data_IF_651344480896
#
_entry.id   IF_651344480896
#
_cell.length_a   1.000
_cell.length_b   1.000
_cell.length_c   1.000
_cell.angle_alpha   90.00
_cell.angle_beta   90.00
_cell.angle_gamma   90.00
#
_symmetry.space_group_name_H-M   'P 1'
#
loop_
_entity.id
_entity.type
_entity.pdbx_description
1 polymer ?
#
# COMPACT_ATOMS: atom_id res chain seq x y z
N UNK A 1 -92.60 80.40 24.53
CA UNK A 1 -93.73 81.26 25.69
C UNK A 1 -94.91 80.34 25.40
N UNK A 2 -95.00 79.75 26.46
CA UNK A 2 -96.41 78.62 26.67
C UNK A 2 -96.35 79.04 28.13
N UNK A 3 -97.37 79.87 28.53
CA UNK A 3 -97.50 80.35 29.68
C UNK A 3 -98.74 78.67 30.43
N UNK A 4 -98.75 78.49 31.26
CA UNK A 4 -99.61 77.34 31.77
C UNK A 4 -100.75 77.76 32.35
N UNK A 5 -101.59 76.46 32.36
CA UNK A 5 -103.17 77.06 32.61
C UNK A 5 -103.74 77.60 34.42
N UNK A 6 -102.38 76.91 35.41
CA UNK A 6 -102.14 77.26 36.80
C UNK A 6 -101.76 78.61 36.87
N UNK A 7 -101.26 79.77 35.87
CA UNK A 7 -100.75 80.48 36.11
C UNK A 7 -101.79 81.51 35.84
N UNK A 8 -102.67 81.29 34.84
CA UNK A 8 -104.09 82.00 34.45
C UNK A 8 -104.97 81.68 35.66
N UNK A 9 -104.90 80.70 36.40
CA UNK A 9 -105.79 80.72 37.33
C UNK A 9 -105.69 81.80 38.44
N UNK A 10 -104.57 81.83 38.89
CA UNK A 10 -104.29 82.78 40.06
C UNK A 10 -104.60 84.69 39.58
N UNK A 11 -104.60 84.56 38.40
CA UNK A 11 -105.05 86.02 38.05
C UNK A 11 -106.65 85.93 37.94
N UNK A 12 -106.88 85.11 37.95
CA UNK A 12 -108.78 85.40 38.01
C UNK A 12 -109.66 85.03 39.16
N UNK A 13 -108.75 84.38 40.07
CA UNK A 13 -108.87 84.51 41.20
C UNK A 13 -109.02 85.76 42.14
N UNK A 14 -108.16 86.61 41.56
CA UNK A 14 -107.70 87.99 42.55
C UNK A 14 -109.12 89.37 41.29
N UNK A 15 -109.86 88.74 40.98
CA UNK A 15 -110.58 89.96 39.55
C UNK A 15 -112.21 89.61 40.34
N UNK A 16 -112.80 88.57 40.73
CA UNK A 16 -113.85 88.65 41.29
C UNK A 16 -114.54 88.67 42.23
N UNK A 17 -113.79 89.60 43.21
CA UNK A 17 -114.78 90.02 44.13
C UNK A 17 -114.99 91.86 44.54
N UNK A 18 -116.11 92.06 43.36
CA UNK A 18 -116.29 93.63 43.58
C UNK A 18 -117.15 94.32 44.30
N UNK A 19 -117.02 95.34 44.19
CA UNK A 19 -118.12 96.40 45.38
C UNK A 19 -118.24 96.49 46.48
N UNK A 20 -117.66 97.27 47.25
CA UNK A 20 -118.26 98.67 47.40
C UNK A 20 -116.92 99.31 48.38
N UNK A 21 -117.58 100.71 48.66
CA UNK A 21 -116.30 101.66 48.80
C UNK A 21 -116.48 101.79 50.36
N UNK A 22 -114.76 101.81 50.64
CA UNK A 22 -114.50 102.75 51.56
C UNK A 22 -113.48 102.93 51.84
N UNK A 23 -112.25 104.02 51.79
CA UNK A 23 -111.40 104.70 51.96
C UNK A 23 -109.71 103.89 50.76
N UNK A 24 -109.05 104.23 50.40
CA UNK A 24 -108.21 103.66 49.44
C UNK A 24 -106.61 103.77 50.65
N UNK A 25 -106.52 103.28 50.97
CA UNK A 25 -105.52 103.00 51.94
C UNK A 25 -103.57 102.74 50.83
N UNK A 26 -103.18 103.84 50.42
CA UNK A 26 -101.68 103.57 49.44
C UNK A 26 -100.66 103.25 50.24
N UNK A 27 -100.45 101.54 49.75
CA UNK A 27 -99.15 101.33 50.79
C UNK A 27 -97.32 101.51 50.30
N UNK A 28 -96.63 101.74 51.51
CA UNK A 28 -95.69 102.51 51.53
C UNK A 28 -95.03 101.94 50.09
N UNK A 29 -94.71 101.08 49.28
CA UNK A 29 -93.74 100.22 48.57
C UNK A 29 -94.53 100.92 47.45
N UNK A 30 -95.85 101.67 47.47
CA UNK A 30 -96.98 102.19 46.35
C UNK A 30 -96.58 103.59 46.43
N UNK A 31 -96.53 103.92 47.31
CA UNK A 31 -96.29 105.34 47.23
C UNK A 31 -94.56 105.89 47.35
N UNK A 32 -93.28 104.72 47.74
CA UNK A 32 -92.06 105.03 47.14
C UNK A 32 -91.77 104.74 45.84
N UNK A 33 -92.77 103.68 44.89
CA UNK A 33 -92.72 103.30 43.58
C UNK A 33 -93.46 104.65 42.87
N UNK A 34 -94.09 105.45 43.23
CA UNK A 34 -95.06 106.75 43.12
C UNK A 34 -93.74 107.79 43.63
N UNK A 35 -93.26 107.69 44.25
CA UNK A 35 -92.37 108.72 44.55
C UNK A 35 -90.97 108.93 43.52
N UNK A 36 -90.54 107.24 43.43
CA UNK A 36 -89.29 107.23 42.61
C UNK A 36 -89.33 107.01 41.02
N UNK A 37 -90.93 106.97 40.52
CA UNK A 37 -90.94 107.14 39.06
C UNK A 37 -91.60 108.65 39.01
N UNK A 38 -91.83 109.16 40.67
CA UNK A 38 -92.45 110.57 40.21
C UNK A 38 -90.85 111.87 40.34
N UNK A 39 -89.97 111.05 40.80
CA UNK A 39 -88.51 111.51 40.49
C UNK A 39 -88.67 112.10 39.26
N UNK A 40 -88.41 113.11 38.97
CA UNK A 40 -87.89 113.54 37.62
C UNK A 40 -86.42 113.76 37.31
N UNK A 41 -85.96 112.40 37.26
CA UNK A 41 -84.46 112.27 36.81
C UNK A 41 -84.12 113.43 36.07
N UNK A 42 -83.36 114.34 36.11
CA UNK A 42 -82.63 115.41 35.32
C UNK A 42 -81.65 114.44 34.28
N UNK A 43 -81.64 114.72 32.99
CA UNK A 43 -80.30 114.24 31.74
C UNK A 43 -80.07 113.97 32.02
N UNK A 44 -78.81 114.64 33.50
CA UNK A 44 -77.19 114.31 33.45
C UNK A 44 -77.58 112.89 34.69
N UNK A 45 -78.15 113.27 35.69
CA UNK A 45 -78.37 111.86 36.73
C UNK A 45 -78.32 110.59 35.74
N UNK A 46 -79.29 110.62 34.80
CA UNK A 46 -79.74 109.17 33.51
C UNK A 46 -77.89 109.18 33.13
N UNK A 47 -77.18 110.12 32.59
CA UNK A 47 -75.93 110.24 31.67
C UNK A 47 -74.76 109.78 33.13
N UNK A 48 -74.63 110.11 33.60
CA UNK A 48 -74.24 109.53 34.78
C UNK A 48 -74.16 108.04 35.59
N UNK A 49 -75.31 107.77 35.70
CA UNK A 49 -75.87 106.35 35.87
C UNK A 49 -75.56 105.53 34.63
N UNK A 50 -75.51 105.52 33.39
CA UNK A 50 -75.62 105.18 32.25
C UNK A 50 -73.79 105.22 31.74
N UNK A 51 -73.16 106.16 31.78
CA UNK A 51 -71.68 106.37 32.12
C UNK A 51 -71.28 105.13 32.80
N UNK A 52 -71.54 105.52 34.66
CA UNK A 52 -70.78 104.60 35.45
C UNK A 52 -71.09 102.83 34.80
N UNK A 53 -72.39 102.79 34.51
CA UNK A 53 -72.72 101.08 33.67
C UNK A 53 -71.94 101.18 32.72
N UNK A 54 -71.58 101.85 32.17
CA UNK A 54 -70.57 101.61 31.02
C UNK A 54 -69.09 100.93 31.39
N UNK A 55 -69.10 102.41 32.45
CA UNK A 55 -67.36 102.20 32.89
C UNK A 55 -66.89 100.53 33.52
N UNK A 56 -68.34 100.16 33.99
CA UNK A 56 -67.63 98.69 34.71
C UNK A 56 -68.00 97.63 34.14
N UNK A 57 -69.03 97.63 32.70
CA UNK A 57 -68.87 96.48 31.68
C UNK A 57 -67.54 96.63 30.78
N UNK A 58 -66.61 98.03 30.59
CA UNK A 58 -65.56 98.15 30.00
C UNK A 58 -64.48 97.68 30.50
N UNK A 59 -64.55 98.26 31.88
CA UNK A 59 -63.51 97.37 32.83
C UNK A 59 -63.48 96.08 32.98
N UNK A 60 -64.21 95.27 32.82
CA UNK A 60 -64.65 93.94 33.06
C UNK A 60 -64.57 93.43 31.05
N UNK A 61 -64.69 93.92 30.39
CA UNK A 61 -63.98 93.56 28.98
C UNK A 61 -62.51 93.77 29.37
N UNK A 62 -61.86 94.75 29.45
CA UNK A 62 -60.28 94.84 29.73
C UNK A 62 -59.77 93.56 30.76
N UNK A 63 -60.27 93.04 31.09
CA UNK A 63 -60.09 92.30 32.24
C UNK A 63 -60.51 91.11 31.76
N UNK A 64 -61.51 90.54 30.79
CA UNK A 64 -61.60 89.39 29.62
C UNK A 64 -60.25 89.79 28.63
N UNK A 65 -60.25 90.41 28.36
CA UNK A 65 -58.95 91.08 26.56
C UNK A 65 -57.68 90.29 27.24
N UNK A 66 -57.57 91.26 28.68
CA UNK A 66 -56.17 90.99 29.29
C UNK A 66 -55.91 89.42 29.53
N UNK A 67 -57.17 88.81 30.37
CA UNK A 67 -56.81 87.25 30.40
C UNK A 67 -56.60 86.43 29.06
N UNK A 68 -57.16 86.69 27.99
CA UNK A 68 -57.01 86.29 26.73
C UNK A 68 -56.15 86.71 25.41
N UNK A 69 -55.25 87.36 26.17
CA UNK A 69 -54.24 87.77 25.67
C UNK A 69 -53.03 86.80 26.30
N UNK A 70 -53.12 86.57 27.34
CA UNK A 70 -52.32 86.25 28.30
C UNK A 70 -52.84 84.34 28.06
N UNK A 71 -54.07 83.89 27.59
CA UNK A 71 -53.91 82.63 27.31
C UNK A 71 -53.21 82.11 25.92
N UNK A 72 -53.27 83.11 25.43
CA UNK A 72 -52.67 82.99 23.70
C UNK A 72 -50.94 83.18 23.72
N UNK A 73 -50.30 83.85 25.01
CA UNK A 73 -49.09 83.96 24.71
C UNK A 73 -48.92 82.63 25.82
N UNK A 74 -49.61 81.92 26.70
CA UNK A 74 -49.57 80.91 26.92
C UNK A 74 -49.35 79.51 26.17
N UNK A 75 -50.37 79.73 25.13
CA UNK A 75 -50.59 78.63 23.77
C UNK A 75 -49.44 78.93 22.93
N UNK A 76 -48.80 80.13 22.61
CA UNK A 76 -47.46 80.71 21.53
C UNK A 76 -46.60 79.67 22.87
N UNK A 77 -46.32 79.63 24.19
CA UNK A 77 -45.30 79.33 24.57
C UNK A 77 -45.30 77.71 24.88
N UNK A 78 -46.58 77.22 24.72
CA UNK A 78 -46.82 75.69 24.92
C UNK A 78 -46.56 75.49 23.22
N UNK A 79 -46.37 75.92 22.33
CA UNK A 79 -46.66 75.75 20.71
C UNK A 79 -44.66 75.59 20.61
N UNK A 80 -43.86 75.87 21.15
CA UNK A 80 -42.33 76.41 21.29
C UNK A 80 -41.93 74.80 22.21
N UNK A 81 -42.66 74.37 23.13
CA UNK A 81 -42.54 73.76 24.29
C UNK A 81 -42.77 71.91 23.43
N UNK A 82 -43.30 72.09 23.05
CA UNK A 82 -44.04 70.54 22.47
C UNK A 82 -42.64 69.87 21.81
N UNK A 83 -42.14 69.07 22.58
CA UNK A 83 -40.92 67.87 21.52
C UNK A 83 -41.15 67.27 20.87
N UNK A 84 -40.02 67.64 20.13
CA UNK A 84 -40.03 67.34 18.32
C UNK A 84 -40.47 65.48 18.36
N UNK A 85 -40.99 65.73 17.41
CA UNK A 85 -41.70 64.13 16.69
C UNK A 85 -40.65 63.17 17.13
N UNK A 86 -40.57 61.71 16.89
CA UNK A 86 -39.77 60.72 16.57
C UNK A 86 -39.09 60.94 15.48
N UNK A 87 -39.90 61.11 14.59
CA UNK A 87 -39.55 61.19 13.10
C UNK A 87 -38.45 62.90 13.25
N UNK A 88 -39.07 63.45 13.68
CA UNK A 88 -38.08 65.02 14.03
C UNK A 88 -36.56 64.85 14.27
N UNK A 89 -36.49 63.57 15.45
CA UNK A 89 -35.53 63.30 16.12
C UNK A 89 -34.53 62.19 15.32
N UNK A 90 -35.39 61.42 14.61
CA UNK A 90 -34.13 60.34 13.34
C UNK A 90 -33.78 61.38 12.48
N UNK A 91 -34.68 62.52 11.38
CA UNK A 91 -33.99 62.89 10.64
C UNK A 91 -33.28 64.27 10.90
N UNK A 92 -33.16 64.76 12.38
CA UNK A 92 -31.94 65.23 12.92
C UNK A 92 -31.08 64.40 13.31
N UNK A 93 -31.14 63.36 13.80
CA UNK A 93 -29.62 62.39 13.82
C UNK A 93 -29.11 62.22 12.58
N UNK A 94 -30.16 61.78 11.66
CA UNK A 94 -29.63 61.27 10.11
C UNK A 94 -28.89 62.75 9.92
N UNK A 95 -29.33 63.86 9.70
CA UNK A 95 -28.57 65.20 9.55
C UNK A 95 -27.38 65.44 10.09
N UNK A 96 -27.72 65.43 11.14
CA UNK A 96 -26.10 65.27 12.18
C UNK A 96 -24.95 64.10 12.04
N UNK A 97 -25.62 62.50 11.62
CA UNK A 97 -24.65 62.19 11.35
C UNK A 97 -23.63 62.38 9.95
N UNK A 98 -24.83 63.01 8.90
CA UNK A 98 -24.06 63.32 7.97
C UNK A 98 -23.21 64.64 7.65
N UNK A 99 -23.44 65.04 8.17
CA UNK A 99 -22.82 66.61 8.51
C UNK A 99 -21.29 66.15 9.37
N UNK A 100 -21.35 65.14 10.67
CA UNK A 100 -19.78 64.87 11.29
C UNK A 100 -19.63 63.78 10.16
N UNK A 101 -19.98 63.28 9.28
CA UNK A 101 -19.12 62.26 8.05
C UNK A 101 -18.81 63.10 7.32
N UNK A 102 -19.16 64.43 6.71
CA UNK A 102 -18.45 65.37 5.94
C UNK A 102 -17.79 66.09 6.68
N UNK A 103 -17.47 66.35 7.58
CA UNK A 103 -16.61 67.16 8.65
C UNK A 103 -15.59 66.06 8.57
N UNK A 104 -15.58 64.51 9.00
CA UNK A 104 -14.56 63.68 9.43
C UNK A 104 -13.96 63.62 7.81
N UNK A 105 -14.54 63.55 6.51
CA UNK A 105 -13.92 63.81 5.50
C UNK A 105 -13.40 64.78 5.12
N UNK A 106 -13.72 65.85 5.34
CA UNK A 106 -12.67 67.19 5.54
C UNK A 106 -11.40 67.39 6.14
N UNK A 107 -11.84 66.57 7.24
CA UNK A 107 -10.81 66.57 7.86
C UNK A 107 -9.33 65.02 7.74
N UNK A 108 -9.51 64.35 6.79
CA UNK A 108 -9.04 63.56 6.21
C UNK A 108 -8.55 64.00 5.13
N UNK A 109 -9.03 64.86 4.50
CA UNK A 109 -8.49 65.68 3.22
C UNK A 109 -6.99 66.73 4.36
N UNK A 110 -6.91 67.02 5.53
CA UNK A 110 -5.81 67.46 5.56
C UNK A 110 -4.82 67.24 5.52
N UNK A 111 -3.59 67.66 4.88
CA UNK A 111 -2.22 67.10 4.66
C UNK A 111 -1.47 66.42 5.76
N UNK A 112 -1.54 66.64 6.84
CA UNK A 112 -1.13 66.01 7.95
C UNK A 112 -1.81 64.71 8.52
N UNK A 113 -3.49 65.20 8.70
CA UNK A 113 -4.39 63.78 8.70
C UNK A 113 -3.87 62.45 7.61
N UNK A 114 -3.36 63.16 6.24
CA UNK A 114 -2.80 62.21 5.37
C UNK A 114 -1.65 61.76 5.95
N UNK A 115 -0.61 62.51 6.33
CA UNK A 115 0.90 61.98 6.59
C UNK A 115 0.74 60.91 8.09
N UNK A 116 -0.26 61.57 8.98
CA UNK A 116 -0.49 60.21 10.11
C UNK A 116 -1.09 59.42 9.32
N UNK A 117 -1.80 59.23 8.52
CA UNK A 117 -2.40 57.71 7.41
C UNK A 117 -1.76 57.19 7.58
N UNK A 118 -0.08 57.85 6.36
CA UNK A 118 1.15 57.00 5.67
C UNK A 118 1.58 56.33 7.32
N UNK A 119 1.54 56.82 8.05
CA UNK A 119 2.18 56.33 9.58
C UNK A 119 1.44 55.47 9.99
N UNK A 120 0.39 55.24 10.05
CA UNK A 120 -0.58 53.88 10.59
C UNK A 120 -0.50 52.94 9.19
N UNK A 121 -0.52 53.62 7.82
CA UNK A 121 -0.47 52.30 7.09
C UNK A 121 0.98 51.39 7.46
N UNK A 122 2.36 52.34 6.97
CA UNK A 122 3.29 51.79 7.63
C UNK A 122 3.51 51.15 8.69
N UNK A 123 2.55 51.49 9.68
CA UNK A 123 2.64 50.09 11.39
C UNK A 123 2.45 49.03 10.93
N UNK A 124 1.05 49.47 10.06
CA UNK A 124 0.28 48.10 9.99
C UNK A 124 1.10 46.93 9.02
N UNK A 125 1.64 47.45 7.84
CA UNK A 125 2.79 46.69 7.09
C UNK A 125 3.45 46.08 8.36
N UNK A 126 4.20 46.76 8.41
CA UNK A 126 5.54 46.44 9.57
C UNK A 126 5.27 45.19 10.24
N UNK A 127 3.59 45.38 11.42
CA UNK A 127 2.90 44.80 12.14
C UNK A 127 2.89 43.53 11.36
N UNK A 128 2.41 43.39 10.28
CA UNK A 128 2.09 42.06 8.87
C UNK A 128 3.10 41.76 8.58
N UNK A 129 4.22 41.71 8.09
CA UNK A 129 5.57 41.88 7.91
C UNK A 129 6.55 40.70 9.25
N UNK A 130 6.44 42.02 9.97
CA UNK A 130 7.09 40.97 11.42
C UNK A 130 6.54 39.32 11.65
N UNK A 131 4.95 39.53 11.87
CA UNK A 131 4.65 38.06 12.24
C UNK A 131 4.71 36.94 10.44
N UNK A 132 4.90 37.77 9.37
CA UNK A 132 5.21 36.88 7.99
C UNK A 132 6.66 36.49 8.50
N UNK A 133 7.83 36.78 8.84
CA UNK A 133 8.67 36.36 9.23
C UNK A 133 9.26 35.57 10.31
N UNK A 134 8.16 36.09 11.38
CA UNK A 134 8.21 34.51 12.73
C UNK A 134 7.32 33.77 12.04
N UNK A 135 6.26 33.77 11.25
CA UNK A 135 6.03 31.87 10.66
C UNK A 135 6.56 31.75 9.84
N UNK A 136 7.81 32.50 8.85
CA UNK A 136 8.64 31.86 7.93
C UNK A 136 9.52 31.27 8.45
N UNK A 137 10.20 31.59 9.74
CA UNK A 137 11.03 31.35 11.10
C UNK A 137 10.41 29.59 11.24
N UNK A 138 9.20 29.76 11.71
CA UNK A 138 8.64 28.31 12.43
C UNK A 138 8.48 27.31 11.16
N UNK A 139 8.05 27.86 10.05
CA UNK A 139 8.22 26.79 9.10
C UNK A 139 9.57 26.32 8.64
N UNK A 140 10.40 27.09 8.69
CA UNK A 140 12.05 27.07 8.17
C UNK A 140 12.73 25.89 9.67
N UNK A 141 11.81 25.79 10.66
CA UNK A 141 12.32 24.70 11.79
C UNK A 141 11.34 23.49 11.77
N UNK A 142 9.97 23.84 11.78
CA UNK A 142 9.60 22.65 10.87
C UNK A 142 10.11 22.03 10.24
N UNK A 143 10.71 22.70 8.95
CA UNK A 143 11.11 22.01 7.88
C UNK A 143 12.88 21.10 8.12
N UNK A 144 13.16 22.05 8.69
CA UNK A 144 14.33 21.30 9.28
C UNK A 144 14.25 20.11 10.35
N UNK A 145 13.94 20.07 11.27
CA UNK A 145 13.16 19.20 11.93
C UNK A 145 12.30 18.01 11.69
N UNK A 146 11.89 17.86 10.40
CA UNK A 146 11.01 16.88 9.69
C UNK A 146 12.22 16.29 8.36
N UNK A 147 13.14 17.30 8.15
CA UNK A 147 14.36 16.93 7.37
C UNK A 147 15.29 15.49 8.50
N UNK A 148 15.63 15.98 9.69
CA UNK A 148 16.31 15.41 10.50
C UNK A 148 15.88 13.99 10.57
N UNK A 149 14.53 14.17 10.94
CA UNK A 149 13.23 12.89 11.12
C UNK A 149 13.61 11.66 9.89
N UNK A 150 13.57 12.44 8.61
CA UNK A 150 13.51 11.58 7.56
C UNK A 150 14.94 11.00 7.42
N UNK A 151 16.62 11.94 7.75
CA UNK A 151 17.70 11.36 7.77
C UNK A 151 18.06 9.99 8.97
N UNK A 152 17.18 10.26 10.27
CA UNK A 152 17.22 9.20 11.10
C UNK A 152 16.14 7.62 10.46
N UNK A 153 15.48 7.92 9.76
CA UNK A 153 14.67 7.29 9.12
C UNK A 153 15.40 6.38 7.70
N UNK A 154 16.01 7.00 7.49
CA UNK A 154 17.14 6.54 6.63
C UNK A 154 17.97 5.99 6.48
N UNK A 155 18.83 6.09 8.49
CA UNK A 155 19.57 5.50 9.04
C UNK A 155 19.22 3.97 9.45
N UNK A 156 18.22 4.10 10.28
CA UNK A 156 17.71 2.81 10.84
C UNK A 156 17.35 1.87 9.52
N UNK A 157 16.80 2.42 8.30
CA UNK A 157 16.52 1.11 7.65
C UNK A 157 17.96 0.98 6.53
N UNK A 158 18.62 1.53 6.81
CA UNK A 158 20.17 1.30 6.58
C UNK A 158 20.76 0.30 7.34
N UNK A 159 20.28 0.59 8.75
CA UNK A 159 20.91 -0.41 9.95
C UNK A 159 20.17 -1.17 9.87
N UNK A 160 19.06 -1.52 9.77
CA UNK A 160 18.00 -3.23 9.39
C UNK A 160 18.55 -3.79 8.41
N UNK A 161 19.03 -2.85 6.91
CA UNK A 161 19.77 -3.74 6.24
C UNK A 161 20.85 -4.18 6.30
N UNK A 162 21.93 -3.52 7.28
CA UNK A 162 23.01 -4.30 6.95
C UNK A 162 22.71 -5.06 8.38
N UNK A 163 21.92 -5.24 9.45
CA UNK A 163 21.75 -6.33 10.45
C UNK A 163 21.32 -7.63 10.05
N UNK A 164 20.57 -7.12 8.28
CA UNK A 164 19.91 -8.69 7.96
C UNK A 164 21.01 -8.87 7.24
N UNK A 165 21.93 -8.66 6.67
CA UNK A 165 23.16 -9.29 5.96
C UNK A 165 23.76 -9.94 7.04
N UNK A 166 24.13 -9.61 8.14
CA UNK A 166 24.97 -9.60 9.45
C UNK A 166 24.24 -11.16 9.60
N UNK A 167 22.96 -11.22 9.68
CA UNK A 167 22.11 -12.39 10.48
C UNK A 167 22.04 -13.64 9.22
N UNK A 168 21.92 -13.13 8.07
CA UNK A 168 22.16 -14.12 6.64
C UNK A 168 23.74 -14.75 6.91
N UNK A 169 24.70 -14.06 7.06
CA UNK A 169 26.48 -14.22 7.06
C UNK A 169 26.61 -14.89 8.46
N UNK A 170 25.75 -14.95 9.31
CA UNK A 170 26.10 -15.85 10.72
C UNK A 170 25.35 -17.30 10.52
N UNK A 171 23.99 -17.08 10.25
CA UNK A 171 23.20 -18.23 9.36
C UNK A 171 24.35 -19.15 8.67
N UNK A 172 24.93 -18.65 7.37
CA UNK A 172 26.31 -19.29 7.12
C UNK A 172 26.63 -20.18 7.19
N UNK A 173 27.62 -18.67 8.53
CA UNK A 173 28.81 -19.45 8.98
C UNK A 173 28.36 -20.53 9.94
N UNK A 174 26.98 -20.31 10.52
CA UNK A 174 27.02 -21.59 11.77
C UNK A 174 26.44 -22.98 10.62
N UNK A 175 25.80 -22.69 9.81
CA UNK A 175 25.57 -23.86 8.49
C UNK A 175 26.62 -24.49 8.28
N UNK A 176 27.86 -23.73 7.64
CA UNK A 176 29.37 -23.86 7.72
C UNK A 176 30.18 -25.23 8.34
N UNK A 177 29.88 -24.53 10.08
CA UNK A 177 29.97 -24.95 11.26
C UNK A 177 29.59 -26.91 10.95
N UNK A 178 28.30 -26.45 11.43
CA UNK A 178 27.18 -27.78 10.88
C UNK A 178 28.01 -28.72 10.43
N UNK A 179 28.04 -28.48 8.80
CA UNK A 179 28.49 -29.12 7.60
C UNK A 179 29.96 -29.66 7.88
N UNK A 180 30.78 -28.98 8.74
CA UNK A 180 32.41 -29.66 8.84
C UNK A 180 32.35 -30.66 10.18
N UNK A 181 31.27 -30.00 11.18
CA UNK A 181 30.67 -31.11 11.91
C UNK A 181 30.77 -33.19 11.63
N UNK A 182 29.72 -32.62 10.82
CA UNK A 182 29.24 -34.06 9.88
C UNK A 182 30.02 -34.67 8.91
N UNK A 183 31.15 -33.94 8.32
CA UNK A 183 32.36 -34.61 7.97
C UNK A 183 33.29 -34.97 8.66
N UNK A 184 34.04 -33.96 9.84
CA UNK A 184 34.61 -34.84 10.96
C UNK A 184 33.98 -36.28 11.55
N UNK A 185 32.42 -36.30 11.14
CA UNK A 185 31.83 -37.44 12.00
C UNK A 185 31.85 -38.69 10.89
N UNK A 186 31.52 -38.17 9.74
CA UNK A 186 31.74 -39.32 8.80
C UNK A 186 33.46 -39.66 8.43
N UNK A 187 34.06 -38.86 8.80
CA UNK A 187 35.86 -39.41 8.62
C UNK A 187 35.82 -40.21 9.79
N UNK A 188 35.56 -39.98 11.12
CA UNK A 188 35.29 -40.80 12.09
C UNK A 188 35.26 -42.36 11.87
N UNK A 189 33.67 -42.25 11.42
CA UNK A 189 33.14 -43.12 10.76
C UNK A 189 34.12 -44.24 9.99
N UNK A 190 33.90 -43.41 8.71
CA UNK A 190 35.36 -44.69 8.00
C UNK A 190 36.42 -44.96 8.70
N UNK A 191 36.96 -44.13 9.70
CA UNK A 191 38.11 -44.58 10.38
C UNK A 191 37.78 -45.82 11.28
N UNK A 192 36.52 -45.76 12.10
CA UNK A 192 36.21 -47.04 12.76
C UNK A 192 35.97 -48.30 12.01
N UNK A 193 35.38 -47.91 10.05
CA UNK A 193 34.89 -48.96 9.54
C UNK A 193 36.43 -49.65 9.34
N UNK A 194 37.39 -48.69 8.99
CA UNK A 194 38.47 -49.25 8.41
C UNK A 194 38.96 -49.93 9.47
N UNK A 195 39.23 -49.94 10.37
CA UNK A 195 39.65 -50.76 12.07
C UNK A 195 38.96 -51.50 12.21
N UNK A 196 37.70 -52.01 12.22
CA UNK A 196 37.04 -52.85 12.51
C UNK A 196 37.02 -54.35 10.94
N UNK A 197 37.92 -53.66 9.39
CA UNK A 197 37.64 -54.37 8.73
C UNK A 197 39.34 -54.96 9.03
N UNK A 198 40.46 -54.07 9.37
CA UNK A 198 41.51 -54.30 10.03
C UNK A 198 41.64 -55.73 10.97
N UNK A 199 40.71 -55.63 11.95
CA UNK A 199 40.45 -56.95 13.38
C UNK A 199 39.96 -58.13 12.55
N UNK A 200 39.04 -57.35 11.50
CA UNK A 200 38.56 -58.62 10.62
C UNK A 200 39.66 -59.60 9.66
N UNK A 201 40.41 -58.60 9.05
CA UNK A 201 41.29 -59.52 8.53
C UNK A 201 42.38 -60.21 9.48
N UNK A 202 42.74 -59.69 10.80
CA UNK A 202 43.50 -60.14 11.43
C UNK A 202 42.90 -61.13 12.20
N UNK A 203 41.44 -61.51 12.40
CA UNK A 203 40.88 -62.34 13.16
C UNK A 203 40.75 -63.78 11.94
N UNK A 204 40.82 -63.58 10.80
CA UNK A 204 40.80 -64.01 9.40
C UNK A 204 42.33 -65.05 9.35
N UNK A 205 42.92 -63.98 9.39
CA UNK A 205 44.46 -64.20 9.56
C UNK A 205 44.92 -65.27 10.76
N UNK A 206 44.15 -65.22 11.61
CA UNK A 206 44.53 -65.59 13.03
C UNK A 206 43.88 -67.32 13.07
N UNK A 207 42.61 -67.62 12.62
CA UNK A 207 42.13 -69.07 12.48
C UNK A 207 42.85 -69.49 10.62
N UNK A 208 43.02 -68.61 10.04
CA UNK A 208 44.04 -69.49 8.95
C UNK A 208 45.33 -70.02 9.09
N UNK A 209 45.94 -69.29 10.08
CA UNK A 209 47.54 -70.22 10.79
C UNK A 209 47.22 -70.96 12.03
N UNK A 210 45.95 -70.75 12.71
CA UNK A 210 45.73 -72.57 13.59
C UNK A 210 45.16 -73.54 12.93
N UNK A 211 44.64 -72.72 11.52
CA UNK A 211 44.05 -74.22 10.22
C UNK A 211 45.13 -74.96 9.75
N UNK A 212 46.21 -73.64 9.30
CA UNK A 212 47.82 -74.35 9.04
C UNK A 212 48.23 -75.27 10.03
N UNK A 213 48.32 -75.15 11.11
CA UNK A 213 49.09 -75.63 12.38
C UNK A 213 48.56 -77.27 12.43
N UNK A 214 47.41 -76.83 12.57
CA UNK A 214 46.42 -78.29 12.40
C UNK A 214 46.99 -79.20 11.43
N UNK A 215 47.20 -78.60 10.18
CA UNK A 215 47.16 -79.40 8.66
C UNK A 215 48.89 -79.87 9.36
N UNK A 216 49.70 -79.07 9.53
CA UNK A 216 50.88 -79.00 9.76
C UNK A 216 51.35 -80.32 10.77
N UNK A 217 50.15 -80.42 11.81
CA UNK A 217 50.30 -81.43 13.19
C UNK A 217 49.59 -82.84 12.46
N UNK A 218 48.99 -82.70 11.47
CA UNK A 218 48.35 -83.76 10.99
C UNK A 218 49.24 -84.27 9.97
N UNK A 219 49.68 -83.79 9.07
CA UNK A 219 50.97 -83.92 8.17
C UNK A 219 52.22 -84.29 9.02
N UNK A 220 52.26 -83.97 10.12
CA UNK A 220 53.65 -84.71 11.15
C UNK A 220 53.01 -86.31 10.95
N UNK A 221 52.09 -86.47 12.16
CA UNK A 221 51.49 -87.41 12.84
C UNK A 221 51.51 -88.71 11.04
N UNK A 222 50.91 -88.27 10.27
CA UNK A 222 50.88 -89.13 8.97
C UNK A 222 52.30 -89.71 8.37
N UNK A 223 53.56 -88.24 8.41
CA UNK A 223 55.28 -89.11 8.34
C UNK A 223 55.54 -89.70 9.57
N UNK A 224 54.97 -89.44 10.89
CA UNK A 224 55.49 -90.47 12.06
C UNK A 224 54.94 -91.66 11.88
N UNK A 225 53.30 -92.36 11.50
CA UNK A 225 52.57 -93.04 11.03
C UNK A 225 53.37 -93.87 9.78
N UNK A 226 53.89 -93.39 8.73
CA UNK A 226 54.83 -94.03 7.70
C UNK A 226 56.37 -94.21 8.19
N UNK A 227 56.35 -93.45 8.89
CA UNK A 227 58.31 -94.27 9.43
C UNK A 227 58.20 -95.14 10.54
N UNK A 228 56.76 -95.27 10.70
CA UNK A 228 56.89 -96.39 11.66
C UNK A 228 56.32 -97.96 11.23
N UNK A 229 55.73 -97.39 9.94
CA UNK A 229 55.30 -98.55 8.90
C UNK A 229 56.41 -99.15 7.94
N UNK A 230 57.28 -98.38 7.89
CA UNK A 230 58.93 -98.36 6.74
C UNK A 230 59.79 -99.11 8.45
N UNK A 231 60.03 -98.85 9.23
CA UNK A 231 60.57 -99.74 10.09
C UNK A 231 59.99 -101.18 10.35
N UNK A 232 58.93 -101.10 10.11
CA UNK A 232 58.19 -102.49 10.82
C UNK A 232 58.56 -103.06 9.38
N UNK A 233 58.02 -102.84 8.15
CA UNK A 233 58.51 -103.40 6.66
C UNK A 233 60.22 -103.76 6.63
N UNK A 234 60.78 -103.06 7.21
CA UNK A 234 62.73 -103.28 7.21
C UNK A 234 62.79 -104.36 8.49
N UNK A 235 62.59 -104.42 9.74
CA UNK A 235 62.37 -105.39 10.31
C UNK A 235 61.88 -106.85 9.38
N UNK A 236 60.77 -107.27 9.23
CA UNK A 236 60.15 -108.15 8.66
C UNK A 236 61.48 -108.36 7.18
N UNK A 237 61.83 -107.47 6.50
CA UNK A 237 62.83 -108.20 5.47
C UNK A 237 63.82 -108.45 5.64
N UNK A 238 64.64 -107.87 7.20
CA UNK A 238 65.46 -108.15 8.06
C UNK A 238 65.07 -109.64 8.49
N UNK A 239 64.19 -109.74 9.19
CA UNK A 239 64.15 -111.64 9.77
C UNK A 239 63.91 -112.49 8.18
N UNK A 240 63.29 -111.54 7.09
CA UNK A 240 63.30 -112.52 5.87
C UNK A 240 64.51 -112.81 5.76
N UNK A 241 65.71 -112.10 5.32
CA UNK A 241 66.83 -111.89 5.32
C UNK A 241 67.93 -112.90 5.97
N UNK A 242 67.40 -113.00 6.86
CA UNK A 242 67.91 -113.69 8.56
C UNK A 242 67.65 -115.31 8.17
N UNK A 243 66.29 -115.37 7.99
CA UNK A 243 65.84 -116.44 7.58
C UNK A 243 66.71 -117.40 6.60
N UNK A 244 66.77 -116.41 5.32
CA UNK A 244 66.56 -116.81 3.85
C UNK A 244 68.61 -117.67 4.14
N UNK A 245 69.29 -116.60 4.91
CA UNK A 245 70.70 -117.20 5.02
C UNK A 245 70.85 -118.65 6.09
N UNK A 246 70.36 -118.85 6.78
CA UNK A 246 70.41 -119.53 7.90
C UNK A 246 69.75 -120.81 6.76
N UNK A 247 68.55 -120.80 5.66
CA UNK A 247 68.31 -121.81 4.97
C UNK A 247 69.55 -121.87 3.99
N UNK A 248 70.44 -120.76 4.02
CA UNK A 248 71.48 -121.11 2.68
C UNK A 248 72.71 -121.46 3.72
N UNK A 249 73.05 -121.48 4.84
CA UNK A 249 73.98 -122.37 5.89
C UNK A 249 73.67 -123.55 5.62
N UNK A 250 72.26 -123.83 5.96
CA UNK A 250 72.10 -125.16 5.83
C UNK A 250 72.37 -125.76 4.78
N UNK A 251 71.82 -125.54 3.70
CA UNK A 251 71.67 -125.83 2.31
C UNK A 251 73.73 -126.18 1.78
N UNK A 252 74.49 -124.95 2.34
CA UNK A 252 75.95 -125.38 2.68
C UNK A 252 76.75 -125.97 3.28
N UNK A 253 75.89 -126.48 4.44
CA UNK A 253 76.86 -127.75 5.31
C UNK A 253 76.22 -129.08 4.30
N UNK A 254 74.82 -129.19 4.08
CA UNK A 254 74.82 -130.65 2.69
C UNK A 254 75.68 -130.39 1.91
N UNK A 255 76.00 -129.57 1.33
CA UNK A 255 77.31 -129.30 -0.15
C UNK A 255 78.12 -129.50 0.25
N UNK A 256 78.74 -128.83 1.50
CA UNK A 256 79.81 -129.80 2.52
C UNK A 256 79.94 -130.90 2.74
N UNK A 257 79.06 -131.63 3.09
CA UNK A 257 78.76 -132.94 3.35
C UNK A 257 79.00 -134.01 2.35
N UNK A 258 78.26 -133.57 0.63
CA UNK A 258 78.40 -134.20 -0.47
C UNK A 258 79.54 -134.03 -1.04
N UNK A 259 80.08 -132.86 -1.27
CA UNK A 259 81.53 -132.47 -1.60
C UNK A 259 82.58 -133.35 -1.09
N UNK A 260 82.28 -133.61 0.12
CA UNK A 260 83.48 -134.21 1.53
C UNK A 260 83.13 -135.69 0.54
N UNK A 261 82.71 -136.40 0.21
CA UNK A 261 82.06 -137.93 -0.27
C UNK A 261 82.54 -137.45 -2.02
N UNK A 262 82.49 -136.34 -2.75
CA UNK A 262 82.58 -135.96 -4.04
C UNK A 262 84.19 -136.04 -4.64
N UNK A 263 85.12 -135.40 -3.43
CA UNK A 263 86.43 -135.16 -3.09
C UNK A 263 87.37 -136.54 -3.12
N UNK A 264 86.59 -137.51 -2.47
CA UNK A 264 87.57 -138.65 -2.19
C UNK A 264 87.34 -139.63 -3.59
N UNK A 265 86.18 -139.60 -4.13
CA UNK A 265 86.05 -140.17 -6.12
C UNK A 265 86.41 -139.16 -7.23
N UNK A 266 86.50 -137.97 -6.86
CA UNK A 266 87.10 -137.23 -8.17
C UNK A 266 88.87 -137.14 -8.40
N UNK A 267 89.60 -137.11 -6.75
CA UNK A 267 91.05 -137.34 -7.17
C UNK A 267 90.97 -138.55 -7.87
N UNK A 268 90.37 -139.60 -8.21
CA UNK A 268 90.81 -140.97 -8.78
C UNK A 268 90.42 -140.43 -10.34
N UNK A 269 89.49 -139.60 -10.80
CA UNK A 269 88.77 -139.31 -12.30
C UNK A 269 89.84 -138.03 -12.71
N UNK A 270 90.17 -137.06 -11.66
CA UNK A 270 91.02 -135.95 -12.28
C UNK A 270 92.51 -136.47 -12.89
N UNK A 271 92.69 -137.50 -12.72
CA UNK A 271 94.50 -137.45 -13.61
C UNK A 271 93.55 -138.14 -15.66
N UNK A 272 92.54 -138.24 -15.35
CA UNK A 272 91.78 -138.56 -16.92
C UNK A 272 91.17 -137.89 -17.62
N UNK A 273 90.87 -136.24 -17.23
CA UNK A 273 90.35 -135.52 -17.79
C UNK A 273 90.77 -134.22 -18.41
N UNK A 274 92.10 -134.01 -18.10
CA UNK A 274 93.06 -132.66 -18.40
C UNK A 274 92.59 -132.57 -19.89
N UNK A 275 92.59 -134.18 -20.54
CA UNK A 275 92.82 -134.13 -21.88
C UNK A 275 91.58 -133.79 -22.55
N UNK A 276 90.54 -133.74 -22.08
CA UNK A 276 88.86 -133.36 -22.77
C UNK A 276 88.35 -131.51 -22.52
N UNK A 277 89.21 -131.15 -21.74
CA UNK A 277 88.92 -129.56 -22.27
C UNK A 277 89.06 -128.68 -23.21
N UNK A 278 89.92 -129.61 -24.03
CA UNK A 278 90.25 -128.39 -25.23
C UNK A 278 88.81 -128.08 -26.37
N UNK A 279 87.32 -129.18 -25.80
CA UNK A 279 86.90 -129.30 -27.45
C UNK A 279 85.40 -128.09 -26.73
N UNK A 280 85.50 -127.76 -25.98
CA UNK A 280 84.33 -126.71 -25.46
C UNK A 280 84.14 -125.72 -25.85
N UNK A 281 84.63 -124.88 -26.90
CA UNK A 281 84.54 -123.91 -27.25
C UNK A 281 83.81 -123.31 -28.50
N UNK A 282 82.77 -124.18 -29.00
CA UNK A 282 82.11 -124.44 -30.17
C UNK A 282 80.49 -124.44 -30.18
N UNK A 283 79.67 -124.36 -29.12
CA UNK A 283 78.29 -124.17 -28.90
C UNK A 283 77.53 -123.15 -27.88
N UNK A 284 77.74 -122.03 -27.72
CA UNK A 284 77.53 -121.05 -27.15
C UNK A 284 77.04 -120.34 -28.14
N UNK A 285 76.96 -120.57 -29.51
CA UNK A 285 76.00 -119.11 -30.23
C UNK A 285 74.79 -119.93 -30.46
N UNK A 286 74.09 -120.97 -30.01
CA UNK A 286 72.87 -120.97 -30.38
C UNK A 286 71.76 -120.89 -29.74
N UNK A 287 71.81 -119.72 -28.28
CA UNK A 287 70.64 -119.65 -27.54
C UNK A 287 70.42 -118.17 -27.15
N UNK A 288 69.81 -117.13 -28.36
CA UNK A 288 69.39 -115.86 -28.11
C UNK A 288 68.13 -116.10 -28.90
N UNK A 289 67.74 -116.83 -29.22
CA UNK A 289 66.16 -117.00 -29.73
C UNK A 289 64.81 -117.41 -28.56
N UNK A 290 65.34 -116.74 -27.45
CA UNK A 290 63.68 -116.72 -26.43
C UNK A 290 63.59 -115.54 -26.46
N UNK A 291 64.08 -114.46 -25.90
CA UNK A 291 63.59 -113.33 -25.45
C UNK A 291 63.18 -112.37 -26.39
N UNK A 292 62.47 -112.49 -27.37
CA UNK A 292 61.50 -112.13 -28.34
C UNK A 292 60.03 -112.37 -28.67
N UNK A 293 59.58 -113.19 -28.39
CA UNK A 293 58.07 -113.24 -28.27
C UNK A 293 57.08 -113.00 -26.93
N UNK A 294 57.71 -112.31 -26.32
CA UNK A 294 57.40 -112.22 -24.76
C UNK A 294 56.61 -111.01 -24.68
N UNK A 295 57.00 -109.64 -25.89
CA UNK A 295 57.10 -108.14 -26.07
C UNK A 295 55.87 -108.03 -26.88
N UNK A 296 55.62 -108.89 -28.14
CA UNK A 296 54.42 -108.38 -29.39
C UNK A 296 53.42 -108.90 -28.88
N UNK A 297 52.82 -109.58 -27.89
CA UNK A 297 51.53 -109.73 -26.92
C UNK A 297 50.62 -108.83 -25.97
N UNK A 298 51.70 -107.77 -25.39
CA UNK A 298 51.23 -106.50 -24.72
C UNK A 298 51.06 -105.71 -25.26
N UNK A 299 51.69 -104.85 -26.76
CA UNK A 299 51.34 -103.80 -27.57
C UNK A 299 50.25 -104.15 -28.28
N UNK A 300 49.47 -105.13 -28.74
CA UNK A 300 47.88 -105.14 -29.41
C UNK A 300 47.16 -104.86 -28.14
N UNK A 301 47.33 -105.12 -27.09
CA UNK A 301 46.15 -104.65 -26.38
C UNK A 301 46.12 -103.16 -26.28
N UNK A 302 46.56 -102.22 -25.87
CA UNK A 302 46.47 -100.96 -26.02
C UNK A 302 46.20 -100.44 -26.91
N UNK A 303 46.56 -100.69 -27.96
CA UNK A 303 45.89 -99.75 -29.33
C UNK A 303 44.53 -100.12 -29.74
N UNK A 304 43.70 -101.26 -28.18
CA UNK A 304 42.53 -101.14 -28.33
C UNK A 304 41.46 -100.31 -27.87
N UNK A 305 42.69 -100.09 -26.65
CA UNK A 305 42.08 -98.66 -25.79
C UNK A 305 42.04 -97.47 -26.82
N UNK A 306 42.73 -97.36 -27.15
CA UNK A 306 43.20 -95.90 -27.71
C UNK A 306 42.39 -95.20 -28.50
N UNK A 307 41.70 -96.22 -29.87
CA UNK A 307 40.55 -96.10 -30.47
C UNK A 307 39.13 -96.11 -29.96
N UNK A 308 38.69 -96.44 -28.46
CA UNK A 308 37.69 -95.87 -28.03
C UNK A 308 37.62 -94.63 -27.49
N UNK A 309 38.84 -94.34 -27.09
CA UNK A 309 39.01 -92.90 -26.56
C UNK A 309 39.31 -92.01 -27.13
N UNK A 310 39.55 -91.94 -28.66
CA UNK A 310 39.45 -91.71 -29.64
C UNK A 310 38.18 -91.29 -30.39
N UNK A 311 37.30 -91.98 -30.18
CA UNK A 311 36.00 -91.49 -30.41
C UNK A 311 35.00 -91.07 -29.18
N UNK A 312 35.49 -91.40 -28.10
CA UNK A 312 34.76 -90.70 -27.00
C UNK A 312 35.09 -89.07 -27.06
N UNK A 313 36.56 -88.79 -26.79
CA UNK A 313 36.77 -87.34 -26.92
C UNK A 313 36.50 -86.29 -28.96
N UNK A 314 35.75 -87.35 -29.50
CA UNK A 314 35.42 -86.83 -31.15
C UNK A 314 33.92 -86.13 -31.06
N UNK A 315 33.11 -87.04 -30.29
CA UNK A 315 31.86 -86.68 -29.79
C UNK A 315 31.58 -85.67 -28.24
N UNK A 316 32.29 -85.66 -27.67
CA UNK A 316 32.74 -84.62 -26.80
C UNK A 316 33.02 -83.19 -27.31
N UNK A 317 34.32 -83.29 -28.35
CA UNK A 317 34.25 -82.28 -29.47
C UNK A 317 33.38 -81.61 -30.17
N UNK A 318 32.30 -82.50 -30.58
CA UNK A 318 31.12 -82.09 -31.54
C UNK A 318 29.70 -81.71 -30.73
N UNK A 319 30.30 -81.91 -29.65
CA UNK A 319 29.05 -81.69 -28.70
C UNK A 319 29.19 -80.52 -27.71
N UNK A 320 30.20 -80.10 -27.76
CA UNK A 320 30.51 -78.84 -26.80
C UNK A 320 30.87 -78.04 -28.11
N UNK A 321 31.10 -78.03 -29.35
CA UNK A 321 31.10 -77.06 -30.40
C UNK A 321 29.39 -76.81 -31.05
N UNK A 322 28.71 -77.70 -30.71
CA UNK A 322 27.30 -77.71 -30.90
C UNK A 322 26.82 -76.48 -29.68
N UNK A 323 27.05 -76.61 -28.53
CA UNK A 323 26.69 -75.97 -27.46
C UNK A 323 27.43 -74.20 -27.77
N UNK A 324 28.51 -74.53 -27.21
CA UNK A 324 29.54 -73.20 -28.07
C UNK A 324 28.69 -72.56 -29.04
N UNK A 325 28.40 -72.52 -30.75
CA UNK A 325 27.71 -72.21 -31.79
C UNK A 325 26.13 -71.84 -30.80
N UNK A 326 25.86 -72.40 -30.17
CA UNK A 326 24.17 -72.46 -29.51
C UNK A 326 24.11 -71.15 -28.32
N UNK A 327 25.20 -71.17 -27.88
CA UNK A 327 25.55 -69.94 -26.62
C UNK A 327 25.60 -68.73 -27.23
N UNK A 328 26.58 -68.61 -28.22
CA UNK A 328 27.32 -67.63 -29.24
C UNK A 328 26.21 -66.87 -29.75
N UNK A 329 25.00 -67.49 -30.66
CA UNK A 329 23.91 -67.34 -30.92
C UNK A 329 22.74 -66.87 -30.08
N UNK A 330 22.64 -67.40 -28.73
CA UNK A 330 21.82 -66.34 -27.67
C UNK A 330 22.41 -65.53 -27.48
N UNK A 331 23.81 -65.25 -26.96
CA UNK A 331 24.38 -64.14 -26.43
C UNK A 331 24.12 -63.22 -27.73
N UNK A 332 24.31 -62.97 -28.65
CA UNK A 332 24.09 -62.63 -30.05
C UNK A 332 22.08 -61.47 -29.71
N UNK A 333 21.79 -62.89 -29.89
CA UNK A 333 20.14 -62.51 -29.68
C UNK A 333 19.81 -61.64 -28.35
N UNK A 334 20.55 -62.00 -27.23
CA UNK A 334 20.34 -61.00 -26.07
C UNK A 334 20.94 -59.29 -26.45
N UNK A 335 22.42 -59.63 -26.80
CA UNK A 335 22.87 -58.09 -26.85
C UNK A 335 21.88 -57.32 -28.27
N UNK A 336 21.69 -57.39 -29.09
CA UNK A 336 20.53 -57.50 -30.08
C UNK A 336 19.37 -56.43 -29.04
N UNK A 337 18.50 -57.55 -28.05
CA UNK A 337 17.74 -57.30 -27.68
C UNK A 337 17.82 -56.03 -26.60
N UNK A 338 19.42 -56.31 -26.03
CA UNK A 338 19.68 -54.72 -24.66
C UNK A 338 20.12 -53.91 -25.90
N UNK A 339 20.61 -53.81 -26.90
CA UNK A 339 20.46 -52.65 -27.84
C UNK A 339 19.16 -51.85 -28.06
N UNK A 340 18.21 -52.68 -28.49
CA UNK A 340 17.03 -52.72 -28.69
C UNK A 340 16.18 -51.15 -27.90
N UNK A 341 16.00 -52.44 -26.66
CA UNK A 341 15.72 -51.64 -25.22
C UNK A 341 16.06 -50.42 -25.06
N UNK A 342 17.78 -50.29 -25.31
CA UNK A 342 18.02 -49.28 -24.98
C UNK A 342 18.19 -47.74 -26.05
N UNK A 343 17.91 -48.44 -27.13
CA UNK A 343 17.20 -47.56 -28.64
C UNK A 343 15.87 -47.30 -28.15
N UNK A 344 14.82 -47.72 -27.73
CA UNK A 344 13.27 -47.02 -28.03
C UNK A 344 13.76 -46.52 -26.25
N UNK A 345 14.29 -47.05 -25.26
CA UNK A 345 14.47 -46.28 -24.02
C UNK A 345 14.86 -44.34 -24.05
N UNK A 346 16.04 -44.48 -25.35
CA UNK A 346 16.81 -43.06 -25.79
C UNK A 346 15.55 -42.48 -26.24
N UNK A 347 14.79 -43.26 -27.29
CA UNK A 347 13.42 -42.18 -28.10
C UNK A 347 12.42 -41.83 -26.99
N UNK A 348 11.82 -42.37 -25.94
CA UNK A 348 11.09 -42.41 -24.82
C UNK A 348 11.49 -41.35 -24.09
N UNK A 349 13.19 -41.18 -23.71
CA UNK A 349 13.77 -40.11 -23.33
C UNK A 349 13.44 -38.78 -23.53
N UNK A 350 13.75 -38.99 -25.10
CA UNK A 350 14.42 -37.52 -26.02
C UNK A 350 12.43 -37.33 -26.52
N UNK A 351 11.36 -37.97 -26.47
CA UNK A 351 10.57 -37.43 -26.67
C UNK A 351 9.30 -36.90 -25.52
N UNK A 352 9.91 -37.46 -24.48
CA UNK A 352 9.63 -36.83 -23.18
C UNK A 352 10.23 -35.30 -23.27
N UNK A 353 11.86 -35.44 -23.70
CA UNK A 353 12.32 -34.25 -23.32
C UNK A 353 12.01 -32.96 -24.08
N UNK A 354 11.51 -33.34 -25.47
CA UNK A 354 10.72 -32.23 -26.45
C UNK A 354 9.71 -32.04 -26.01
N UNK A 355 8.78 -33.17 -25.27
CA UNK A 355 7.45 -32.04 -24.41
C UNK A 355 7.80 -31.43 -23.73
N UNK A 356 8.48 -31.64 -22.74
CA UNK A 356 8.82 -30.68 -21.36
C UNK A 356 9.41 -29.33 -22.28
N UNK A 357 9.99 -29.62 -23.39
CA UNK A 357 10.77 -27.79 -23.43
C UNK A 357 9.34 -27.21 -24.43
N UNK A 358 8.80 -28.26 -25.31
CA UNK A 358 7.24 -27.64 -26.06
C UNK A 358 6.32 -27.21 -24.80
N UNK A 359 6.06 -27.76 -23.92
CA UNK A 359 5.09 -26.91 -22.78
C UNK A 359 6.02 -25.98 -22.45
N UNK A 360 7.27 -25.95 -21.83
CA UNK A 360 8.21 -24.67 -21.22
C UNK A 360 7.70 -23.72 -22.43
N UNK A 361 7.99 -23.93 -23.50
CA UNK A 361 8.04 -22.50 -24.80
C UNK A 361 6.94 -22.28 -24.77
N UNK A 362 5.18 -22.83 -24.63
CA UNK A 362 4.47 -22.52 -24.40
C UNK A 362 4.03 -21.57 -22.85
N UNK A 363 4.58 -22.32 -21.81
CA UNK A 363 4.09 -21.41 -20.43
C UNK A 363 5.19 -20.17 -21.05
N UNK A 364 6.23 -19.86 -21.42
CA UNK A 364 6.82 -18.70 -21.27
C UNK A 364 6.14 -18.06 -22.70
N UNK A 365 5.54 -17.98 -23.57
CA UNK A 365 4.69 -17.51 -24.56
C UNK A 365 3.88 -16.87 -23.56
N UNK A 366 2.57 -18.48 -22.99
CA UNK A 366 1.55 -17.71 -22.28
C UNK A 366 2.00 -16.48 -21.32
N UNK A 367 2.69 -16.50 -20.86
CA UNK A 367 3.48 -15.57 -19.55
C UNK A 367 3.57 -14.08 -20.56
N UNK A 368 4.45 -14.32 -21.40
CA UNK A 368 4.69 -13.21 -22.41
C UNK A 368 3.47 -12.22 -22.88
N UNK A 369 2.56 -13.27 -23.15
CA UNK A 369 1.34 -13.01 -23.89
C UNK A 369 0.29 -12.41 -22.73
N UNK A 370 0.33 -12.82 -21.55
CA UNK A 370 -0.09 -11.68 -20.82
C UNK A 370 0.73 -10.48 -20.47
N UNK A 371 1.99 -10.61 -19.71
CA UNK A 371 2.96 -9.50 -19.81
C UNK A 371 2.42 -8.30 -20.81
N UNK A 372 2.25 -8.59 -21.87
CA UNK A 372 1.57 -7.73 -23.10
C UNK A 372 0.74 -7.41 -22.92
N UNK A 373 0.01 -8.15 -22.74
CA UNK A 373 -1.63 -7.74 -22.42
C UNK A 373 -2.01 -6.51 -21.30
N UNK A 374 -0.94 -6.89 -20.39
CA UNK A 374 -0.73 -6.12 -19.26
C UNK A 374 -0.64 -4.78 -19.43
N UNK A 375 0.53 -4.52 -20.45
CA UNK A 375 1.17 -3.46 -20.61
C UNK A 375 0.63 -2.88 -21.82
N UNK A 376 0.02 -3.11 -22.28
CA UNK A 376 -1.77 -2.59 -23.55
C UNK A 376 -2.49 -2.16 -22.79
N UNK A 377 -3.01 -2.33 -21.53
CA UNK A 377 -3.67 -2.23 -20.54
C UNK A 377 -3.39 -0.84 -19.76
N UNK A 378 -2.43 -1.02 -19.15
CA UNK A 378 -1.74 0.09 -18.82
C UNK A 378 -1.99 1.42 -19.71
N UNK A 379 -1.16 1.15 -20.71
CA UNK A 379 -0.89 2.24 -21.64
C UNK A 379 -2.01 2.30 -22.19
N UNK A 380 -3.10 1.76 -22.56
CA UNK A 380 -4.66 2.09 -22.51
C UNK A 380 -4.92 3.38 -21.27
N UNK A 381 -4.76 2.82 -20.42
CA UNK A 381 -4.99 3.66 -18.97
C UNK A 381 -4.64 4.69 -19.17
N UNK A 382 -3.26 4.93 -19.34
CA UNK A 382 -2.45 6.40 -19.30
C UNK A 382 -2.72 7.17 -20.72
N UNK A 383 -3.16 6.55 -21.89
CA UNK A 383 -3.61 6.83 -22.17
C UNK A 383 -5.73 7.87 -22.03
N UNK A 384 -6.41 7.06 -21.29
CA UNK A 384 -7.11 7.83 -21.05
C UNK A 384 -7.20 8.84 -20.21
N UNK A 385 -6.01 8.82 -19.00
CA UNK A 385 -5.99 9.73 -18.05
C UNK A 385 -5.39 10.96 -19.31
N UNK A 386 -4.56 10.10 -19.84
CA UNK A 386 -3.85 12.10 -20.90
C UNK A 386 -4.92 12.55 -21.26
N UNK A 387 -6.24 11.54 -21.82
CA UNK A 387 -7.14 12.30 -22.63
C UNK A 387 -8.38 13.17 -21.50
N UNK A 388 -8.30 12.60 -20.61
CA UNK A 388 -9.01 13.20 -19.66
C UNK A 388 -8.51 14.80 -19.54
N UNK A 389 -7.43 14.44 -18.93
CA UNK A 389 -6.03 15.64 -18.77
C UNK A 389 -6.43 17.24 -19.26
N UNK A 390 -6.35 16.05 -20.75
CA UNK A 390 -6.82 17.50 -22.01
C UNK A 390 -8.09 17.67 -22.38
N UNK A 391 -8.73 17.11 -21.88
CA UNK A 391 -10.09 17.51 -21.94
C UNK A 391 -10.50 18.58 -20.91
N UNK A 392 -10.40 18.11 -19.70
CA UNK A 392 -10.14 19.69 -18.76
C UNK A 392 -9.54 20.53 -19.15
N UNK A 393 -8.32 20.71 -19.58
CA UNK A 393 -7.32 21.61 -19.59
C UNK A 393 -8.34 22.58 -21.08
N UNK A 394 -8.74 21.57 -22.35
CA UNK A 394 -9.97 22.73 -23.03
C UNK A 394 -10.71 23.21 -22.61
N UNK A 395 -11.72 22.44 -21.66
CA UNK A 395 -12.99 22.99 -20.71
C UNK A 395 -12.48 24.16 -19.81
N UNK A 396 -11.22 23.98 -19.34
CA UNK A 396 -10.89 25.24 -18.60
C UNK A 396 -10.47 26.35 -19.71
N UNK A 397 -9.66 26.25 -20.85
CA UNK A 397 -9.73 27.33 -21.71
C UNK A 397 -10.91 27.39 -21.65
N UNK A 398 -12.08 27.08 -22.45
CA UNK A 398 -12.97 27.73 -22.84
C UNK A 398 -13.87 28.45 -21.43
N UNK A 399 -13.46 27.96 -20.45
CA UNK A 399 -14.26 28.59 -18.97
C UNK A 399 -13.69 30.07 -18.97
N UNK A 400 -12.05 29.96 -19.03
CA UNK A 400 -11.55 31.49 -19.07
C UNK A 400 -11.78 32.81 -20.13
N UNK A 401 -11.72 31.52 -21.10
CA UNK A 401 -12.32 33.18 -22.84
C UNK A 401 -13.92 33.34 -22.25
N UNK A 402 -14.79 32.35 -21.78
CA UNK A 402 -15.94 32.84 -21.48
C UNK A 402 -15.97 34.05 -20.02
N UNK A 403 -15.07 33.65 -19.44
CA UNK A 403 -14.83 35.18 -18.40
C UNK A 403 -14.71 36.05 -19.17
N UNK A 404 -13.74 36.12 -20.11
CA UNK A 404 -12.88 37.03 -20.46
C UNK A 404 -14.23 37.69 -20.74
N UNK A 405 -15.06 37.30 -22.46
CA UNK A 405 -16.25 37.91 -22.71
C UNK A 405 -16.81 38.43 -21.63
N UNK A 406 -17.18 37.80 -20.90
CA UNK A 406 -18.33 38.36 -19.56
C UNK A 406 -17.96 39.40 -19.33
N UNK A 407 -16.76 39.64 -19.02
CA UNK A 407 -15.68 41.28 -18.07
C UNK A 407 -16.09 41.75 -19.19
N UNK A 408 -15.49 41.81 -20.82
CA UNK A 408 -15.78 42.72 -21.90
C UNK A 408 -16.96 43.25 -21.88
N UNK A 409 -17.97 42.66 -21.84
CA UNK A 409 -19.46 42.41 -22.12
C UNK A 409 -19.63 43.84 -20.89
N UNK A 410 -19.53 43.15 -19.17
CA UNK A 410 -20.09 44.06 -18.52
C UNK A 410 -19.44 45.36 -18.34
N UNK A 411 -18.20 45.25 -19.07
CA UNK A 411 -17.26 47.20 -19.11
C UNK A 411 -17.79 47.58 -20.03
N UNK A 412 -18.36 47.09 -21.44
CA UNK A 412 -19.43 47.95 -22.37
C UNK A 412 -20.50 48.29 -21.29
N UNK A 413 -21.21 47.27 -20.58
CA UNK A 413 -22.55 47.76 -20.12
C UNK A 413 -22.08 49.27 -19.42
N UNK A 414 -21.24 48.56 -18.43
CA UNK A 414 -20.75 49.64 -17.78
C UNK A 414 -20.35 51.16 -18.03
N UNK A 415 -19.72 50.97 -19.45
CA UNK A 415 -19.68 52.25 -19.90
C UNK A 415 -20.51 53.20 -20.87
N UNK A 416 -21.44 52.15 -21.42
CA UNK A 416 -22.90 52.58 -21.95
C UNK A 416 -23.94 52.81 -20.76
N UNK A 417 -24.10 53.08 -19.69
CA UNK A 417 -24.72 53.32 -18.72
C UNK A 417 -23.89 54.48 -18.24
N UNK A 418 -23.04 54.50 -17.85
CA UNK A 418 -22.33 55.68 -17.21
C UNK A 418 -22.52 56.92 -18.63
N UNK A 419 -22.53 56.52 -19.94
CA UNK A 419 -23.06 57.52 -21.02
C UNK A 419 -24.46 58.02 -20.96
N UNK A 420 -25.42 56.63 -20.45
CA UNK A 420 -26.92 57.13 -20.38
C UNK A 420 -27.04 58.01 -19.58
N UNK A 421 -26.41 57.39 -18.26
CA UNK A 421 -26.04 58.76 -17.16
C UNK A 421 -25.94 60.01 -17.39
N UNK A 422 -24.83 60.26 -18.19
CA UNK A 422 -24.59 61.26 -18.34
C UNK A 422 -25.96 62.42 -19.51
N UNK A 423 -26.33 61.58 -20.25
CA UNK A 423 -27.40 62.35 -21.41
C UNK A 423 -28.63 61.92 -20.17
N UNK A 424 -28.94 61.20 -19.40
CA UNK A 424 -29.91 61.25 -18.28
C UNK A 424 -30.26 62.87 -17.48
N UNK A 425 -28.67 62.88 -16.88
CA UNK A 425 -28.00 64.19 -16.08
C UNK A 425 -28.62 65.63 -17.23
N UNK A 426 -27.91 65.11 -18.78
CA UNK A 426 -28.17 66.73 -19.92
C UNK A 426 -29.62 67.11 -19.73
N UNK A 427 -30.52 65.46 -20.24
CA UNK A 427 -31.72 66.04 -20.27
C UNK A 427 -32.49 66.52 -19.10
N UNK A 428 -32.53 65.80 -17.91
CA UNK A 428 -33.03 66.19 -16.96
C UNK A 428 -32.48 67.80 -16.94
N UNK A 429 -31.22 68.47 -16.82
CA UNK A 429 -30.60 70.23 -17.03
C UNK A 429 -31.33 71.32 -18.09
N UNK A 430 -32.19 69.93 -19.60
CA UNK A 430 -32.97 70.86 -20.15
C UNK A 430 -34.23 70.70 -20.04
N UNK A 431 -34.52 69.87 -19.57
CA UNK A 431 -36.21 69.80 -18.60
C UNK A 431 -36.37 70.83 -18.16
N UNK A 432 -35.42 71.32 -17.15
CA UNK A 432 -35.46 72.26 -15.41
C UNK A 432 -35.50 73.60 -16.35
N UNK A 433 -34.28 73.69 -17.25
CA UNK A 433 -34.10 74.85 -18.30
C UNK A 433 -35.72 74.96 -18.81
N UNK A 434 -36.29 74.41 -19.21
CA UNK A 434 -37.34 74.44 -19.99
C UNK A 434 -38.44 74.85 -18.83
N UNK A 435 -38.28 73.87 -18.15
CA UNK A 435 -39.45 74.00 -16.64
C UNK A 435 -39.62 75.52 -16.32
N UNK A 436 -38.09 76.26 -16.29
CA UNK A 436 -37.99 77.93 -15.85
C UNK A 436 -38.32 78.71 -16.51
N UNK A 437 -37.85 78.30 -17.93
CA UNK A 437 -38.34 79.45 -18.62
C UNK A 437 -39.86 79.10 -19.35
N UNK A 438 -40.70 78.51 -18.88
CA UNK A 438 -41.91 77.97 -19.30
C UNK A 438 -42.84 78.79 -17.99
N UNK A 439 -42.19 79.00 -16.31
CA UNK A 439 -42.46 79.25 -15.00
C UNK A 439 -42.08 80.93 -15.63
N UNK A 440 -40.68 81.55 -16.22
CA UNK A 440 -40.32 82.51 -16.36
C UNK A 440 -41.70 83.38 -17.64
N UNK A 441 -42.01 83.03 -18.52
CA UNK A 441 -43.03 83.07 -19.40
C UNK A 441 -44.69 83.37 -18.64
N UNK A 442 -44.65 82.82 -17.98
CA UNK A 442 -46.28 82.25 -17.02
C UNK A 442 -45.95 83.66 -15.96
N UNK A 443 -44.72 83.93 -15.27
CA UNK A 443 -44.61 85.09 -14.58
C UNK A 443 -44.50 86.53 -15.42
N UNK A 444 -44.24 86.62 -16.48
CA UNK A 444 -44.47 88.05 -16.98
C UNK A 444 -45.69 88.15 -17.91
N UNK A 445 -46.30 86.88 -18.16
CA UNK A 445 -47.77 86.60 -18.79
C UNK A 445 -48.65 87.41 -17.22
N UNK A 446 -48.23 86.82 -16.02
CA UNK A 446 -48.96 87.64 -14.65
C UNK A 446 -48.40 88.94 -14.44
N UNK A 447 -47.37 89.65 -14.62
CA UNK A 447 -47.28 90.50 -14.94
C UNK A 447 -47.96 91.66 -15.94
N UNK A 448 -47.82 91.20 -16.93
CA UNK A 448 -48.93 91.79 -18.35
C UNK A 448 -50.53 91.75 -17.54
N UNK A 449 -50.93 90.73 -17.08
CA UNK A 449 -52.18 90.50 -16.70
C UNK A 449 -52.78 92.05 -15.30
N UNK A 450 -51.62 92.04 -14.42
CA UNK A 450 -51.67 93.65 -13.50
C UNK A 450 -51.28 94.46 -14.53
N UNK A 451 -51.32 94.72 -15.17
CA UNK A 451 -51.26 96.26 -16.16
C UNK A 451 -50.03 96.85 -16.07
N UNK A 452 -48.85 95.87 -15.41
CA UNK A 452 -47.47 96.92 -15.01
C UNK A 452 -46.62 97.27 -16.44
N UNK A 453 -46.38 98.41 -16.36
CA UNK A 453 -45.55 98.71 -17.25
C UNK A 453 -44.21 98.00 -18.22
N UNK A 454 -44.38 97.88 -19.47
CA UNK A 454 -42.98 97.26 -19.91
C UNK A 454 -41.59 97.69 -19.49
N UNK A 455 -41.51 98.68 -18.64
CA UNK A 455 -40.49 99.01 -18.52
C UNK A 455 -39.54 98.59 -17.26
N UNK A 456 -40.57 98.15 -16.35
CA UNK A 456 -40.08 97.22 -15.18
C UNK A 456 -40.40 95.54 -15.47
N UNK A 457 -40.74 95.26 -16.55
CA UNK A 457 -41.14 93.83 -16.82
C UNK A 457 -39.52 93.51 -17.74
N UNK A 458 -38.90 94.58 -18.20
CA UNK A 458 -37.47 94.18 -19.10
C UNK A 458 -36.30 93.24 -18.40
N UNK A 459 -36.36 93.58 -17.48
CA UNK A 459 -35.02 92.63 -15.91
C UNK A 459 -35.43 91.16 -15.75
N UNK A 460 -37.01 91.33 -16.17
CA UNK A 460 -37.24 89.41 -15.87
C UNK A 460 -36.93 89.66 -17.36
N UNK A 461 -37.60 89.36 -18.55
CA UNK A 461 -37.62 89.38 -19.50
C UNK A 461 -36.13 89.00 -20.61
N UNK A 462 -34.77 89.73 -19.54
CA UNK A 462 -33.79 89.44 -20.05
C UNK A 462 -32.74 88.77 -18.90
N UNK A 463 -33.37 88.29 -17.94
CA UNK A 463 -33.10 87.31 -17.24
C UNK A 463 -32.70 85.61 -17.88
N UNK A 464 -31.41 85.71 -17.57
CA UNK A 464 -30.71 84.64 -18.76
C UNK A 464 -30.69 83.20 -17.66
N UNK A 465 -31.59 82.18 -18.01
CA UNK A 465 -31.46 81.06 -17.12
C UNK A 465 -30.11 80.41 -16.95
N UNK A 466 -28.95 80.43 -16.22
CA UNK A 466 -28.08 79.73 -15.94
C UNK A 466 -27.93 78.59 -15.20
N UNK A 467 -27.22 77.37 -15.50
CA UNK A 467 -26.58 76.35 -14.43
C UNK A 467 -25.33 76.29 -14.55
#
# INVERSE_FOLDING_TARGET
>A
TIVSVNELRKVREQTEKGLQKDAIILPKSELDRIRLASKVVTKDQQMHETQLAKEQKEQQRIMFEARKKRMRQMDKERANKLPPSEFQTEETQKKTGLLNNAQKALDEEMDDVKTMNQMVLYSKCVTIRDKQLEEQKRLEREYLDENKRLDIMMEIERLKSIKHREEIEHQRREAQKQGALVIIDQIKERELERINQQELLEREKQQMAEQIEKLKAEEEETLQRERVKAKKLLNEVEESNREALSEKEKRRREELRLDNEILEYNMAKAKLEEEREIEKKKLQEQKEKDIQKLRDLQERAADRQAEIDALRAKRAFEEQERRHRENERKEREHQLKVMRDMEEARETQFRERERLLAEQARQERDEFSRIIRSQKEEAEKDRQVSGEKKNILKEHSLQLRTQIIQNEETTKQQRLDYLEEGRRVRQNLENERKRLEEIKHSKLGELKTLGISDKYQADLSRKKISF
#
